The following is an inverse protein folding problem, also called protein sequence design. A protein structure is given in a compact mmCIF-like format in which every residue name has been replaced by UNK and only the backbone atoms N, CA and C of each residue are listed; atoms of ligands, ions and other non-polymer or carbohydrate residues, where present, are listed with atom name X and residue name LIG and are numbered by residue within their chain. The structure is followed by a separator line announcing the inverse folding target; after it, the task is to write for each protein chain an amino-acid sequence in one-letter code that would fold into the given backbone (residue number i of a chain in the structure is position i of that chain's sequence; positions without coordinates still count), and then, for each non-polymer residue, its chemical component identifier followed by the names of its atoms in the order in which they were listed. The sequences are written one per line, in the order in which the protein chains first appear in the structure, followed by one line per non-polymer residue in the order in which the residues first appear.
data_IF_311328247887
#
_entry.id   IF_311328247887
#
_cell.length_a   1.000
_cell.length_b   1.000
_cell.length_c   1.000
_cell.angle_alpha   90.00
_cell.angle_beta   90.00
_cell.angle_gamma   90.00
#
_symmetry.space_group_name_H-M   'P 1'
#
loop_
_entity.id
_entity.type
_entity.pdbx_description
1 polymer ?
#
# COMPACT_ATOMS: atom_id res chain seq x y z
N UNK A 1 20.00 1.14 -22.51
CA UNK A 1 20.17 1.49 -20.72
C UNK A 1 19.19 1.71 -20.64
N UNK A 2 18.69 3.53 -21.34
CA UNK A 2 17.29 4.01 -21.20
C UNK A 2 16.20 3.28 -21.78
N UNK A 3 16.44 3.04 -23.41
CA UNK A 3 14.85 1.45 -23.67
C UNK A 3 15.06 1.01 -23.01
N UNK A 4 16.28 0.21 -22.78
CA UNK A 4 15.78 -1.18 -21.65
C UNK A 4 15.16 -0.91 -20.15
N UNK A 5 15.43 0.02 -19.24
CA UNK A 5 14.62 1.00 -18.62
C UNK A 5 12.98 0.71 -18.84
N UNK A 6 12.82 1.96 -19.82
CA UNK A 6 11.71 2.54 -20.17
C UNK A 6 10.87 1.09 -20.55
N UNK A 7 11.50 -0.14 -21.10
CA UNK A 7 10.26 -1.04 -21.80
C UNK A 7 10.21 -1.95 -20.40
N UNK A 8 11.06 -2.45 -19.33
CA UNK A 8 11.01 -3.23 -18.17
C UNK A 8 9.73 -2.36 -17.48
N UNK A 9 9.95 -0.84 -17.27
CA UNK A 9 8.70 -0.40 -16.86
C UNK A 9 7.00 -0.76 -17.46
N UNK A 10 7.14 -0.19 -18.71
CA UNK A 10 5.66 -0.77 -19.69
C UNK A 10 5.49 -2.09 -19.33
N UNK A 11 6.42 -3.13 -19.60
CA UNK A 11 5.92 -4.32 -18.89
C UNK A 11 5.56 -4.89 -17.13
N UNK A 12 5.84 -4.08 -16.40
CA UNK A 12 5.67 -3.91 -15.25
C UNK A 12 4.01 -3.36 -15.34
N UNK A 13 3.45 -2.15 -15.44
CA UNK A 13 2.38 -1.69 -15.78
C UNK A 13 1.14 -2.29 -16.69
N UNK A 14 1.82 -3.17 -17.64
CA UNK A 14 0.70 -3.54 -18.17
C UNK A 14 0.60 -4.98 -17.60
N UNK A 15 1.56 -5.64 -17.14
CA UNK A 15 1.22 -6.98 -16.10
C UNK A 15 0.44 -6.59 -15.28
N UNK A 16 0.69 -5.51 -14.19
CA UNK A 16 -0.53 -5.19 -13.14
C UNK A 16 -2.10 -4.47 -13.41
N UNK A 17 -1.79 -4.20 -14.75
CA UNK A 17 -2.98 -3.73 -15.43
C UNK A 17 -4.14 -4.79 -15.94
N UNK A 18 -3.27 -5.46 -16.61
CA UNK A 18 -4.04 -7.02 -17.04
C UNK A 18 -4.82 -7.54 -15.39
N UNK A 19 -3.76 -7.87 -14.55
CA UNK A 19 -3.88 -8.21 -13.14
C UNK A 19 -5.14 -7.76 -12.43
N UNK A 20 -5.27 -6.67 -12.94
CA UNK A 20 -5.92 -5.89 -11.86
C UNK A 20 -8.21 -6.16 -12.13
N UNK A 21 -7.65 -6.59 -13.33
CA UNK A 21 -9.20 -7.10 -14.08
C UNK A 21 -9.72 -8.55 -13.03
N UNK A 22 -8.67 -9.36 -12.64
CA UNK A 22 -9.24 -10.38 -12.26
C UNK A 22 -8.14 -11.35 -11.28
N UNK A 23 -7.35 -10.47 -10.72
CA UNK A 23 -6.70 -10.77 -9.34
C UNK A 23 -7.64 -10.44 -8.35
N UNK A 24 -7.06 -10.97 -7.01
CA UNK A 24 -7.54 -10.19 -5.58
C UNK A 24 -6.64 -9.06 -5.30
N UNK A 25 -6.77 -8.15 -4.66
CA UNK A 25 -6.50 -7.14 -4.90
C UNK A 25 -5.29 -6.80 -3.40
N UNK A 26 -5.38 -7.94 -2.35
CA UNK A 26 -3.73 -8.70 -1.83
C UNK A 26 -2.92 -9.16 -2.82
N UNK A 27 -3.87 -10.03 -3.76
CA UNK A 27 -2.45 -10.61 -5.36
C UNK A 27 -1.76 -9.40 -6.22
N UNK A 28 -2.47 -8.26 -6.24
CA UNK A 28 -2.22 -7.31 -7.42
C UNK A 28 -1.52 -6.37 -6.57
N UNK A 29 -1.28 -6.20 -5.13
CA UNK A 29 -0.29 -5.49 -4.21
C UNK A 29 0.88 -6.13 -4.39
N UNK A 30 1.25 -7.38 -3.68
CA UNK A 30 2.02 -8.34 -3.12
C UNK A 30 2.86 -7.83 -4.98
N UNK A 31 2.02 -8.11 -5.91
CA UNK A 31 2.53 -8.67 -7.40
C UNK A 31 3.09 -6.98 -7.49
N UNK A 32 3.02 -5.56 -7.33
CA UNK A 32 2.98 -4.40 -7.32
C UNK A 32 4.36 -4.08 -6.62
N UNK A 33 4.67 -4.25 -4.73
CA UNK A 33 5.78 -4.64 -4.47
C UNK A 33 6.79 -5.29 -4.71
N UNK A 34 6.67 -6.86 -5.59
CA UNK A 34 7.96 -7.43 -5.85
C UNK A 34 8.17 -7.08 -7.49
N UNK A 35 7.22 -6.74 -8.19
CA UNK A 35 7.44 -6.36 -9.55
C UNK A 35 8.49 -5.11 -9.56
N UNK A 36 7.89 -3.90 -8.60
CA UNK A 36 8.81 -3.05 -8.62
C UNK A 36 10.24 -2.77 -8.06
N UNK A 37 10.82 -3.65 -7.02
CA UNK A 37 11.68 -4.14 -6.58
C UNK A 37 11.63 -2.89 -5.62
N UNK A 38 10.52 -2.85 -4.80
CA UNK A 38 10.65 -1.87 -4.00
C UNK A 38 10.27 -2.21 -2.06
N UNK A 39 10.14 -3.60 -1.75
CA UNK A 39 10.55 -4.31 -0.68
C UNK A 39 12.30 -4.78 -0.49
N UNK A 40 12.47 -4.82 -1.75
CA UNK A 40 14.29 -5.61 -1.72
C UNK A 40 14.99 -4.05 -1.85
N UNK A 41 14.67 -2.78 -2.25
CA UNK A 41 15.03 -1.80 -2.06
C UNK A 41 15.15 -1.17 -0.88
N UNK A 42 14.19 -1.02 0.16
CA UNK A 42 13.77 -0.69 1.15
C UNK A 42 14.78 -1.88 2.77
N UNK A 43 14.76 -3.17 2.07
CA UNK A 43 15.46 -3.92 2.46
C UNK A 43 17.16 -3.97 2.88
N UNK A 44 17.39 -3.41 1.55
CA UNK A 44 18.67 -3.11 1.60
C UNK A 44 19.42 -1.93 2.28
N UNK A 45 18.27 -0.59 3.18
CA UNK A 45 18.43 -0.01 3.94
C UNK A 45 19.19 -0.45 5.43
N UNK A 46 20.05 0.16 5.43
CA UNK A 46 21.16 0.70 6.87
C UNK A 46 20.13 0.87 7.78
N UNK A 47 19.47 -0.23 8.93
CA UNK A 47 19.02 0.40 10.36
C UNK A 47 17.81 0.16 10.18
N UNK A 48 16.91 0.26 11.66
CA UNK A 48 15.89 0.20 11.80
C UNK A 48 14.34 0.57 10.87
N UNK A 49 15.07 1.58 9.76
CA UNK A 49 14.22 2.57 9.48
C UNK A 49 13.81 1.74 8.07
N UNK A 50 14.47 1.21 7.71
CA UNK A 50 14.40 -0.05 6.29
C UNK A 50 13.64 -0.93 6.91
N UNK A 51 13.95 -1.77 7.63
CA UNK A 51 12.98 -2.55 8.34
C UNK A 51 11.49 -2.52 8.66
N UNK A 52 11.39 -1.19 9.54
CA UNK A 52 9.79 -0.48 9.93
C UNK A 52 9.58 -0.51 8.67
N UNK A 53 10.18 0.42 7.23
CA UNK A 53 9.07 0.43 6.34
C UNK A 53 8.91 -1.12 5.27
N UNK A 54 9.88 -2.39 5.38
CA UNK A 54 9.40 -3.66 4.63
C UNK A 54 8.41 -4.04 5.40
N UNK A 55 8.03 -4.21 6.76
CA UNK A 55 7.11 -4.58 7.59
C UNK A 55 5.85 -3.58 7.25
N UNK A 56 6.01 -2.27 7.59
CA UNK A 56 4.73 -1.78 6.49
C UNK A 56 4.13 -2.16 5.43
N UNK A 57 4.96 -2.62 4.64
CA UNK A 57 4.80 -3.55 3.33
C UNK A 57 4.38 -4.41 3.44
N UNK A 58 4.62 -5.32 3.89
CA UNK A 58 3.73 -6.99 4.55
C UNK A 58 2.87 -6.46 5.51
N UNK A 59 2.63 -5.52 6.10
CA UNK A 59 1.08 -5.56 6.72
C UNK A 59 0.35 -4.83 5.89
N UNK A 60 0.36 -3.64 4.88
CA UNK A 60 0.00 -3.35 3.41
C UNK A 60 -0.73 -4.48 2.90
N UNK A 61 0.26 -5.35 2.34
CA UNK A 61 -0.28 -6.74 1.55
C UNK A 61 -1.37 -7.93 2.62
N UNK A 62 -1.11 -7.74 4.12
CA UNK A 62 -1.91 -8.72 4.89
C UNK A 62 -3.06 -7.87 5.08
N UNK A 63 -2.97 -6.54 5.16
CA UNK A 63 -4.72 -5.83 5.72
C UNK A 63 -5.42 -5.68 4.03
N UNK A 64 -4.79 -6.55 3.24
CA UNK A 64 -5.69 -6.73 2.03
C UNK A 64 -6.05 -8.20 1.61
N UNK A 65 -5.54 -8.73 3.07
CA UNK A 65 -6.25 -10.14 2.73
C UNK A 65 -7.33 -10.49 2.65
N UNK A 66 -8.59 -9.72 3.85
CA UNK A 66 -10.11 -9.64 4.09
C UNK A 66 -10.77 -8.50 2.97
N UNK A 67 -9.87 -7.85 2.10
CA UNK A 67 -10.63 -6.45 1.72
C UNK A 67 -11.75 -7.26 0.80
N UNK A 68 -12.71 -7.16 1.01
CA UNK A 68 -14.23 -6.99 -0.06
C UNK A 68 -14.67 -6.30 -0.02
N UNK A 69 -15.41 -5.99 -1.14
CA UNK A 69 -16.23 -4.66 -1.56
C UNK A 69 -17.87 -5.30 -2.12
N UNK A 70 -18.73 -4.93 -2.01
CA UNK A 70 -19.73 -5.25 -3.08
C UNK A 70 -19.79 -5.55 -4.26
N UNK A 71 -20.99 -6.63 -4.48
CA UNK A 71 -20.75 -6.78 -5.58
C UNK A 71 -20.69 -5.66 -6.50
N UNK A 72 -20.14 -6.06 -8.03
CA UNK A 72 -20.27 -4.46 -8.90
C UNK A 72 -19.67 -3.40 -8.63
N UNK A 73 -19.31 -3.30 -7.40
CA UNK A 73 -17.59 -2.31 -6.52
C UNK A 73 -16.41 -3.12 -7.35
N UNK A 74 -15.97 -2.19 -8.17
CA UNK A 74 -14.54 -2.37 -8.42
C UNK A 74 -13.65 -2.26 -7.40
N UNK A 75 -13.24 -3.27 -6.33
CA UNK A 75 -11.92 -3.27 -5.05
C UNK A 75 -10.91 -2.44 -5.10
N UNK A 76 -10.10 -2.34 -6.30
CA UNK A 76 -9.23 -1.37 -6.30
C UNK A 76 -9.45 -0.23 -6.71
N UNK A 77 -10.43 0.74 -7.21
CA UNK A 77 -11.05 2.31 -6.60
C UNK A 77 -11.70 1.92 -5.96
N UNK A 78 -12.35 1.30 -4.76
CA UNK A 78 -12.36 2.20 -3.69
C UNK A 78 -11.66 1.57 -2.62
N UNK A 79 -10.67 0.85 -2.96
CA UNK A 79 -9.39 1.08 -1.72
C UNK A 79 -8.89 2.26 -1.91
N UNK A 80 -8.58 2.67 -3.13
CA UNK A 80 -7.74 4.63 -3.70
C UNK A 80 -8.70 5.38 -3.04
N UNK A 81 -9.79 5.06 -3.42
CA UNK A 81 -10.99 6.57 -2.82
C UNK A 81 -10.70 6.41 -1.27
N UNK A 82 -10.78 5.11 -0.36
CA UNK A 82 -10.92 5.42 1.12
C UNK A 82 -9.70 5.81 1.61
N UNK A 83 -7.82 4.84 0.94
CA UNK A 83 -7.15 5.63 1.34
C UNK A 83 -6.74 6.90 1.13
N UNK A 84 -7.59 7.69 -0.07
CA UNK A 84 -7.54 9.02 -0.15
C UNK A 84 -7.98 9.99 0.52
N UNK A 85 -9.65 9.63 1.15
CA UNK A 85 -10.37 9.96 2.22
C UNK A 85 -9.44 9.81 3.33
N UNK A 86 -8.98 8.45 3.64
CA UNK A 86 -8.16 8.85 4.81
C UNK A 86 -6.94 9.51 5.29
N UNK A 87 -6.27 9.47 4.02
CA UNK A 87 -5.14 10.77 4.16
C UNK A 87 -5.50 12.38 3.85
N UNK A 88 -6.72 12.33 3.56
CA UNK A 88 -7.24 13.90 3.43
C UNK A 88 -7.79 14.54 4.87
N UNK A 89 -8.24 13.13 5.89
CA UNK A 89 -8.72 13.10 7.00
C UNK A 89 -7.77 13.36 8.10
N UNK A 90 -6.74 12.62 7.71
CA UNK A 90 -5.77 12.56 8.86
C UNK A 90 -4.81 13.88 8.37
N UNK A 91 -5.31 15.05 7.63
CA UNK A 91 -4.43 16.01 7.08
C UNK A 91 -5.10 17.19 8.41
N UNK A 92 -6.49 17.09 8.91
CA UNK A 92 -7.08 17.96 10.26
C UNK A 92 -5.39 18.61 10.38
N UNK A 93 -5.99 19.72 10.38
CA UNK A 93 -4.64 20.93 10.90
C UNK A 93 -4.65 20.38 12.44
N UNK A 94 -3.53 20.86 12.70
CA UNK A 94 -3.04 20.80 14.49
C UNK A 94 -3.88 21.32 14.94
N UNK A 95 -5.08 21.75 14.83
CA UNK A 95 -6.27 22.89 15.98
C UNK A 95 -7.61 21.94 16.07
N UNK A 96 -7.31 20.83 14.94
CA UNK A 96 -9.08 19.91 15.19
C UNK A 96 -9.00 18.91 16.90
N UNK A 97 -10.41 19.04 16.92
CA UNK A 97 -10.49 18.37 18.21
C UNK A 97 -10.00 16.74 18.42
N UNK A 98 -9.24 16.13 17.90
CA UNK A 98 -9.36 15.06 17.70
C UNK A 98 -8.65 14.28 19.08
N UNK A 99 -9.22 12.39 19.02
CA UNK A 99 -8.97 12.11 20.44
C UNK A 99 -7.94 11.33 20.01
N UNK A 100 -7.09 11.34 20.76
CA UNK A 100 -5.59 10.67 20.84
C UNK A 100 -5.95 9.35 21.57
N UNK A 101 -6.32 7.99 20.33
CA UNK A 101 -6.37 6.84 20.58
C UNK A 101 -4.76 6.48 21.22
N UNK A 102 -4.27 6.23 23.01
CA UNK A 102 -3.45 5.51 23.34
C UNK A 102 -4.28 4.10 23.41
N UNK A 103 -2.79 3.00 23.25
CA UNK A 103 -3.06 1.62 23.91
C UNK A 103 -2.92 1.74 25.38
N UNK A 104 -3.97 1.68 26.41
CA UNK A 104 -3.80 1.50 28.08
C UNK A 104 -3.41 0.49 28.48
N UNK A 105 -1.82 1.72 28.70
CA UNK A 105 -0.12 1.68 29.21
C UNK A 105 -0.01 2.68 29.70
N UNK A 106 -0.54 4.14 29.54
CA UNK A 106 0.00 5.07 30.83
C UNK A 106 -0.97 5.76 31.21
N UNK A 107 -1.66 4.97 32.49
CA UNK A 107 -2.57 5.79 33.50
C UNK A 107 -1.44 5.54 34.99
N UNK A 108 -1.17 6.94 34.59
CA UNK A 108 -0.66 7.37 35.80
C UNK A 108 -0.88 8.80 36.12
#
# INVERSE_FOLDING_TARGET
RAKTGLQQFMEIINTLSEMAGHASLQGLMKQAIESSGLKDYHASEKGEKGQARVENLEELVSALADYDVEEGVDPLAEFIAQAALDAGESQADAHEDSVQLMTLHSAK
#
